data_IF_323917626234
#
_entry.id   IF_323917626234
#
_cell.length_a   1.000
_cell.length_b   1.000
_cell.length_c   1.000
_cell.angle_alpha   90.00
_cell.angle_beta   90.00
_cell.angle_gamma   90.00
#
_symmetry.space_group_name_H-M   'P 1'
#
loop_
_entity.id
_entity.type
_entity.pdbx_description
1 polymer ?
#
# COMPACT_ATOMS: atom_id res chain seq x y z
N UNK A 1 -22.38 1.61 -2.80
CA UNK A 1 -21.56 1.60 -1.99
C UNK A 1 -21.22 1.60 -0.99
N UNK A 2 -20.63 0.78 -0.16
CA UNK A 2 -21.13 0.75 0.96
C UNK A 2 -19.50 1.68 1.36
N UNK A 3 -19.48 3.02 1.88
CA UNK A 3 -18.72 3.81 2.52
C UNK A 3 -17.68 3.13 3.43
N UNK A 4 -16.60 3.10 2.70
CA UNK A 4 -15.59 2.15 3.87
C UNK A 4 -15.00 3.58 4.54
N UNK A 5 -14.98 3.59 5.66
CA UNK A 5 -14.89 5.01 6.06
C UNK A 5 -13.34 4.35 6.93
N UNK A 6 -12.43 5.43 6.36
CA UNK A 6 -10.82 4.56 6.78
C UNK A 6 -10.65 4.16 8.52
N UNK A 7 -10.02 3.65 8.77
CA UNK A 7 -10.23 3.24 10.07
C UNK A 7 -8.74 4.65 10.96
N UNK A 8 -8.28 5.46 10.42
CA UNK A 8 -7.47 6.24 11.08
C UNK A 8 -7.57 7.61 10.10
N UNK A 9 -7.60 8.75 10.87
CA UNK A 9 -8.00 9.99 10.07
C UNK A 9 -6.39 10.84 9.89
N UNK A 10 -4.93 10.27 10.55
CA UNK A 10 -3.98 10.60 10.32
C UNK A 10 -2.99 9.85 10.58
N UNK A 11 -1.82 10.24 10.03
CA UNK A 11 -0.16 9.46 9.92
C UNK A 11 -0.04 8.83 11.40
N UNK A 12 -0.31 9.35 12.73
CA UNK A 12 -0.91 9.10 13.83
C UNK A 12 -0.59 7.95 14.39
N UNK A 13 -2.42 7.71 13.88
CA UNK A 13 -3.18 6.72 13.80
C UNK A 13 -3.06 5.60 12.98
N UNK A 14 -2.79 5.95 11.97
CA UNK A 14 -2.06 4.69 10.84
C UNK A 14 -0.73 4.17 11.55
N UNK A 15 0.06 4.85 11.96
CA UNK A 15 0.86 3.98 12.11
C UNK A 15 1.05 3.43 13.27
N UNK A 16 0.06 3.53 14.44
CA UNK A 16 -0.51 2.78 15.95
C UNK A 16 -0.96 1.36 14.58
N UNK A 17 -2.31 1.70 14.14
CA UNK A 17 -2.71 0.78 13.74
C UNK A 17 -1.59 0.25 13.06
N UNK A 18 -1.06 0.15 12.12
CA UNK A 18 0.04 -1.03 11.16
C UNK A 18 0.92 -1.32 12.54
N UNK A 19 1.42 -1.07 13.10
CA UNK A 19 2.47 -1.58 14.00
C UNK A 19 1.66 -2.69 15.32
N UNK A 20 0.32 -2.78 15.53
CA UNK A 20 -0.64 -2.99 16.16
C UNK A 20 -0.65 -4.74 15.17
N UNK A 21 -0.94 -4.20 14.04
CA UNK A 21 -1.13 -5.64 12.99
C UNK A 21 -0.04 -6.24 12.60
N UNK A 22 1.38 -5.70 12.50
CA UNK A 22 2.45 -6.41 12.66
C UNK A 22 2.94 -7.33 13.95
N UNK A 23 2.13 -6.63 14.83
CA UNK A 23 2.34 -7.13 16.37
C UNK A 23 1.30 -8.25 16.29
N UNK A 24 0.22 -7.88 16.60
CA UNK A 24 -0.66 -9.22 16.31
C UNK A 24 -0.29 -10.22 15.91
N UNK A 25 0.16 -10.07 14.34
CA UNK A 25 -0.17 -11.40 13.48
C UNK A 25 1.71 -12.06 13.72
N UNK A 26 2.37 -11.59 14.69
CA UNK A 26 3.80 -12.39 14.99
C UNK A 26 4.41 -11.75 13.42
N UNK A 27 4.61 -10.80 13.16
CA UNK A 27 5.51 -10.85 11.59
C UNK A 27 6.72 -10.05 11.99
N UNK A 28 7.66 -10.85 11.28
CA UNK A 28 9.28 -10.22 11.63
C UNK A 28 9.16 -9.08 10.59
N UNK A 29 9.38 -8.24 10.75
CA UNK A 29 9.92 -7.31 9.42
C UNK A 29 11.22 -6.99 9.29
N UNK A 30 12.00 -7.84 9.87
CA UNK A 30 13.96 -8.16 10.00
C UNK A 30 14.11 -8.43 8.38
N UNK A 31 13.52 -9.21 8.06
CA UNK A 31 13.54 -10.34 6.61
C UNK A 31 12.89 -8.55 5.98
N UNK A 32 11.84 -7.97 5.70
CA UNK A 32 11.12 -7.50 4.53
C UNK A 32 12.16 -5.94 4.77
N UNK A 33 12.59 -5.51 5.83
CA UNK A 33 13.65 -4.26 5.97
C UNK A 33 14.52 -3.83 4.73
N UNK A 34 15.65 -5.02 4.57
CA UNK A 34 16.52 -5.33 3.73
C UNK A 34 15.49 -5.02 1.98
N UNK A 35 14.78 -5.77 1.63
CA UNK A 35 13.60 -5.53 0.40
C UNK A 35 13.36 -3.79 0.14
N UNK A 36 13.27 -3.61 1.39
CA UNK A 36 12.22 -2.04 1.77
C UNK A 36 13.54 -1.25 1.78
N UNK A 37 14.76 -1.44 1.79
CA UNK A 37 15.86 -0.73 1.64
C UNK A 37 16.36 -0.62 0.12
N UNK A 38 16.64 -1.67 -0.45
CA UNK A 38 16.78 -1.89 -1.80
C UNK A 38 15.77 -1.29 -2.68
N UNK A 39 14.22 -1.05 -2.31
CA UNK A 39 13.52 -0.27 -3.52
C UNK A 39 13.14 1.21 -2.98
N UNK A 40 13.53 1.75 -1.73
CA UNK A 40 13.27 2.68 -1.21
C UNK A 40 14.94 2.90 -1.02
N UNK A 41 15.41 3.51 -1.42
CA UNK A 41 17.25 3.16 -0.86
C UNK A 41 17.28 5.24 0.04
N UNK A 42 16.61 6.13 -0.41
CA UNK A 42 16.27 7.49 0.01
C UNK A 42 15.41 7.49 1.13
N UNK A 43 15.21 6.05 2.19
CA UNK A 43 14.49 6.35 3.32
C UNK A 43 15.72 5.98 4.11
N UNK A 44 15.50 7.24 5.29
CA UNK A 44 16.74 6.62 6.05
C UNK A 44 16.93 5.69 7.15
N UNK A 45 17.41 4.96 7.44
CA UNK A 45 17.48 3.31 8.09
C UNK A 45 16.71 3.62 9.06
N UNK A 46 16.60 4.47 10.18
CA UNK A 46 15.86 4.87 11.48
C UNK A 46 14.45 4.98 10.92
N UNK A 47 13.97 5.16 9.89
CA UNK A 47 12.45 5.17 9.59
C UNK A 47 12.08 4.62 8.80
N UNK A 48 12.78 3.18 8.06
CA UNK A 48 12.30 1.91 7.76
C UNK A 48 11.07 1.38 8.19
N UNK A 49 11.40 1.01 9.33
CA UNK A 49 10.04 0.45 10.00
C UNK A 49 8.91 1.08 10.48
N UNK A 50 8.86 2.82 10.40
CA UNK A 50 7.76 3.27 10.55
C UNK A 50 7.23 3.65 9.01
N UNK A 51 8.10 3.52 8.02
CA UNK A 51 7.18 3.50 6.55
C UNK A 51 7.16 2.24 6.04
N UNK A 52 7.30 1.11 6.89
CA UNK A 52 6.76 -0.14 6.25
C UNK A 52 5.80 0.04 7.68
N UNK A 53 5.02 0.11 8.30
CA UNK A 53 4.07 0.43 9.43
C UNK A 53 3.13 1.14 8.88
N UNK A 54 3.29 2.16 8.41
CA UNK A 54 2.60 3.32 7.65
C UNK A 54 1.62 2.29 6.63
N UNK A 55 2.75 1.36 5.70
CA UNK A 55 2.32 0.77 4.76
C UNK A 55 1.11 -0.15 4.63
N UNK A 56 1.37 -0.76 5.51
CA UNK A 56 0.70 -1.86 6.01
C UNK A 56 -0.66 -1.63 6.63
N UNK A 57 -0.40 -0.53 7.39
CA UNK A 57 -1.46 0.13 7.93
C UNK A 57 -2.48 0.74 6.52
N UNK A 58 -2.13 1.23 5.22
CA UNK A 58 -2.42 2.24 3.98
C UNK A 58 -2.95 0.59 3.10
N UNK A 59 -2.37 -0.71 3.35
CA UNK A 59 -3.05 -1.69 2.80
C UNK A 59 -3.74 -2.39 3.55
N UNK A 60 -4.09 -2.53 4.91
CA UNK A 60 -5.05 -2.97 5.73
C UNK A 60 -6.70 -2.61 5.34
N UNK A 61 -6.39 -1.29 5.03
CA UNK A 61 -7.64 -0.52 4.40
C UNK A 61 -8.40 -1.16 2.85
N UNK A 62 -7.29 -2.17 2.56
CA UNK A 62 -7.66 -2.64 0.68
C UNK A 62 -8.36 -3.82 0.96
N UNK A 63 -9.09 -4.02 -0.14
CA UNK A 63 -9.80 -5.47 -0.43
C UNK A 63 -9.57 -6.25 -1.41
N UNK A 64 -9.80 -7.64 -1.61
CA UNK A 64 -9.29 -8.31 -2.51
C UNK A 64 -10.36 -7.90 -3.85
N UNK A 65 -10.21 -8.52 -4.77
CA UNK A 65 -8.65 -9.01 -5.15
C UNK A 65 -7.31 -8.37 -5.30
N UNK A 66 -6.33 -9.30 -4.60
CA UNK A 66 -4.88 -8.52 -4.53
C UNK A 66 -4.16 -8.49 -5.58
N UNK A 67 -5.01 -8.22 -6.25
CA UNK A 67 -3.90 -8.21 -8.12
C UNK A 67 -3.63 -6.52 -8.40
N UNK A 68 -2.45 -6.51 -9.53
CA UNK A 68 -2.07 -5.21 -9.50
C UNK A 68 -2.87 -4.05 -10.21
N UNK A 69 -3.95 -4.44 -10.54
CA UNK A 69 -5.10 -3.23 -11.02
C UNK A 69 -5.82 -2.93 -9.94
N UNK A 70 -6.23 -4.24 -9.32
CA UNK A 70 -7.39 -4.04 -8.66
C UNK A 70 -7.21 -2.87 -7.34
N UNK A 71 -5.46 -3.47 -6.51
CA UNK A 71 -4.86 -2.23 -5.97
C UNK A 71 -4.82 -0.89 -6.22
N UNK A 72 -4.08 -0.83 -7.44
CA UNK A 72 -3.94 0.81 -8.31
C UNK A 72 -5.27 1.25 -8.51
N UNK A 73 -6.32 0.63 -8.54
CA UNK A 73 -7.55 1.47 -8.87
C UNK A 73 -7.85 1.99 -7.37
N UNK A 74 -7.94 1.12 -6.31
CA UNK A 74 -8.39 1.30 -4.77
C UNK A 74 -7.17 2.16 -4.63
N UNK A 75 -5.93 2.54 -5.05
CA UNK A 75 -5.04 3.38 -4.51
C UNK A 75 -5.42 5.39 -5.41
N UNK A 76 -5.93 5.03 -6.17
CA UNK A 76 -6.13 5.86 -7.51
C UNK A 76 -7.54 6.92 -6.83
N UNK A 77 -8.25 6.06 -6.64
CA UNK A 77 -9.92 6.33 -6.00
C UNK A 77 -9.63 7.09 -4.65
N UNK A 78 -8.61 6.65 -3.69
CA UNK A 78 -8.34 6.80 -2.28
C UNK A 78 -7.55 7.98 -2.64
N UNK A 79 -6.73 8.17 -3.53
CA UNK A 79 -6.11 9.72 -3.63
C UNK A 79 -7.01 11.39 -3.89
N UNK A 80 -8.16 10.52 -4.71
CA UNK A 80 -9.26 11.70 -4.75
C UNK A 80 -8.36 12.71 -6.00
N UNK A 81 -7.36 12.82 -6.22
CA UNK A 81 -6.71 13.89 -7.38
C UNK A 81 -6.57 13.72 -8.35
N UNK A 82 -6.40 12.05 -8.47
CA UNK A 82 -6.26 11.44 -9.51
C UNK A 82 -7.08 10.11 -9.63
N UNK A 83 -8.24 10.05 -9.74
CA UNK A 83 -9.39 9.24 -10.02
C UNK A 83 -9.20 8.28 -11.35
N UNK A 84 -9.72 7.20 -10.88
CA UNK A 84 -8.82 5.91 -12.24
C UNK A 84 -9.17 6.12 -13.17
N UNK A 85 -10.21 6.77 -13.32
CA UNK A 85 -11.47 6.85 -14.47
C UNK A 85 -11.83 8.40 -15.19
N UNK A 86 -11.10 8.84 -14.08
CA UNK A 86 -11.84 10.43 -14.11
C UNK A 86 -10.65 11.32 -15.21
N UNK A 87 -11.14 12.74 -16.08
CA UNK A 87 -10.18 13.36 -16.18
C UNK A 87 -9.04 14.00 -15.70
N UNK A 88 -7.73 13.68 -16.34
CA UNK A 88 -6.31 14.60 -15.77
C UNK A 88 -6.20 15.70 -16.17
N UNK A 89 -6.44 16.74 -15.06
CA UNK A 89 -6.35 18.66 -15.32
C UNK A 89 -4.95 18.83 -15.38
N UNK A 90 -3.88 18.08 -15.74
CA UNK A 90 -2.57 18.86 -16.06
C UNK A 90 -1.51 17.99 -16.99
N UNK A 91 -2.21 18.18 -18.12
CA UNK A 91 -2.01 17.88 -19.41
C UNK A 91 -1.11 16.20 -20.03
N UNK A 92 -0.59 15.47 -18.52
CA UNK A 92 -0.51 14.50 -18.55
C UNK A 92 -2.02 13.69 -19.30
N UNK A 93 -1.39 11.57 -19.19
CA UNK A 93 -2.49 10.83 -19.48
C UNK A 93 -3.08 9.93 -18.48
N UNK A 94 -4.40 9.51 -18.96
CA UNK A 94 -4.62 8.89 -17.96
C UNK A 94 -4.11 7.40 -17.95
N UNK A 95 -3.17 7.03 -19.03
CA UNK A 95 -2.40 5.59 -19.31
C UNK A 95 -1.17 6.06 -18.37
N UNK A 96 -0.88 7.54 -18.47
CA UNK A 96 0.56 7.99 -17.79
C UNK A 96 0.19 7.47 -15.97
N UNK A 97 -0.64 8.03 -15.52
CA UNK A 97 -1.17 8.14 -14.37
C UNK A 97 -1.25 6.38 -13.95
N UNK A 98 -2.29 5.72 -14.62
CA UNK A 98 -2.52 4.47 -14.23
C UNK A 98 -1.50 3.57 -14.00
N UNK A 99 -0.34 3.74 -14.96
CA UNK A 99 0.96 3.67 -15.15
C UNK A 99 1.74 3.49 -13.46
N UNK A 100 1.50 4.70 -13.21
CA UNK A 100 2.44 5.24 -11.78
C UNK A 100 1.42 4.18 -10.64
N UNK A 101 0.38 4.09 -10.29
CA UNK A 101 -0.70 3.78 -10.03
C UNK A 101 0.06 2.08 -9.63
N UNK A 102 -0.13 1.29 -11.05
CA UNK A 102 0.43 -0.27 -11.10
C UNK A 102 1.74 -0.11 -10.90
N UNK A 103 2.35 0.71 -10.85
CA UNK A 103 3.99 0.75 -10.51
C UNK A 103 4.03 0.66 -8.99
N UNK A 104 3.50 1.29 -7.89
CA UNK A 104 3.26 1.71 -6.41
C UNK A 104 2.07 0.32 -6.18
N UNK A 105 1.40 -0.13 -7.07
CA UNK A 105 0.67 -1.23 -6.71
C UNK A 105 1.41 -2.56 -6.53
N UNK A 106 2.46 -3.01 -7.23
CA UNK A 106 3.17 -3.67 -7.60
C UNK A 106 4.53 -3.49 -6.19
N UNK A 107 5.04 -2.52 -5.94
CA UNK A 107 5.84 -2.04 -4.75
C UNK A 107 5.09 -2.48 -3.48
N UNK A 108 3.89 -2.33 -3.35
CA UNK A 108 2.97 -2.50 -1.78
C UNK A 108 2.92 -4.54 -2.20
N UNK A 109 2.25 -4.79 -2.96
CA UNK A 109 1.90 -6.28 -3.26
C UNK A 109 3.31 -7.26 -2.89
N UNK A 110 4.57 -6.85 -3.62
CA UNK A 110 5.79 -7.37 -3.02
C UNK A 110 6.30 -6.95 -1.89
N UNK A 111 6.08 -6.16 -1.00
CA UNK A 111 6.35 -5.80 0.34
C UNK A 111 4.96 -6.72 1.00
N UNK A 112 4.09 -6.39 1.11
CA UNK A 112 3.03 -7.53 1.52
C UNK A 112 3.11 -8.60 1.74
N UNK A 113 3.94 -9.17 0.85
CA UNK A 113 3.93 -10.71 0.25
C UNK A 113 5.61 -10.89 1.09
N UNK A 114 6.24 -10.51 0.86
CA UNK A 114 7.32 -10.65 1.94
C UNK A 114 7.09 -9.93 3.17
N UNK A 115 6.59 -9.34 3.74
CA UNK A 115 5.68 -9.50 5.41
C UNK A 115 4.72 -10.64 5.61
N UNK A 116 5.02 -12.09 4.49
CA UNK A 116 3.62 -13.10 4.76
C UNK A 116 2.13 -12.35 4.89
N UNK A 117 1.71 -11.12 4.83
CA UNK A 117 0.44 -10.34 5.34
C UNK A 117 -0.16 -11.26 3.90
N UNK A 118 0.36 -10.95 2.88
CA UNK A 118 -0.97 -11.65 1.50
C UNK A 118 0.55 -13.69 1.30
N UNK A 119 -0.97 -14.18 1.40
CA UNK A 119 -0.09 -15.48 0.93
C UNK A 119 -0.51 -15.93 -0.20
N UNK A 120 0.09 -16.64 -0.90
CA UNK A 120 0.60 -17.02 -2.71
C UNK A 120 -0.46 -17.30 -3.41
N UNK A 121 -1.56 -17.31 -2.34
CA UNK A 121 -3.16 -17.73 -3.14
C UNK A 121 -3.74 -16.09 -3.44
N UNK A 122 -3.76 -15.12 -2.53
CA UNK A 122 -4.53 -14.04 -2.49
C UNK A 122 -4.70 -13.54 -3.72
N UNK A 123 -4.78 -13.90 -4.70
CA UNK A 123 -4.69 -13.01 -5.67
C UNK A 123 -6.08 -13.42 -7.03
N UNK A 124 -6.65 -14.56 -5.55
CA UNK A 124 -8.03 -15.53 -6.50
C UNK A 124 -9.01 -15.44 -5.52
N UNK A 125 -8.78 -14.63 -4.70
CA UNK A 125 -10.17 -14.65 -2.92
C UNK A 125 -10.86 -13.66 -3.77
#
# INVERSE_FOLDING_TARGET
>A
MADHEPEWSNPGEALIVGRRILTERGIDIGAAKLAFKSNHPQVANEWIETAISLKVAAFSQRRPPYTVNSVAEQMADSDGAYPWSGPVGNGLTLDHYRGKFRDYARDELFLMRQLGILGEDADHA
#
